data_IF_782141042754
#
_entry.id   IF_782141042754
#
_cell.length_a   1.000
_cell.length_b   1.000
_cell.length_c   1.000
_cell.angle_alpha   90.00
_cell.angle_beta   90.00
_cell.angle_gamma   90.00
#
_symmetry.space_group_name_H-M   'P 1'
#
loop_
_entity.id
_entity.type
_entity.pdbx_description
1 polymer ?
#
# COMPACT_ATOMS: atom_id res chain seq x y z
N UNK A 1 55.16 48.07 -8.00
CA UNK A 1 53.61 47.27 -9.40
C UNK A 1 54.11 45.75 -9.26
N UNK A 2 53.06 44.90 -8.17
CA UNK A 2 52.78 43.28 -8.61
C UNK A 2 51.40 43.27 -8.60
N UNK A 3 51.35 42.42 -9.66
CA UNK A 3 50.31 41.40 -9.86
C UNK A 3 49.29 40.81 -8.52
N UNK A 4 47.77 41.49 -8.00
CA UNK A 4 46.75 40.48 -9.17
C UNK A 4 46.22 39.20 -8.17
N UNK A 5 45.16 38.93 -8.29
CA UNK A 5 44.92 37.48 -7.93
C UNK A 5 44.53 36.83 -6.53
N UNK A 6 43.60 36.64 -5.69
CA UNK A 6 42.62 36.10 -4.61
C UNK A 6 41.23 36.27 -4.05
N UNK A 7 40.24 36.17 -5.53
CA UNK A 7 39.88 34.83 -6.02
C UNK A 7 39.32 34.66 -4.62
N UNK A 8 37.51 35.17 -4.67
CA UNK A 8 36.47 34.01 -4.34
C UNK A 8 36.86 33.39 -2.88
N UNK A 9 36.44 33.71 -1.67
CA UNK A 9 36.43 33.05 -0.55
C UNK A 9 34.77 33.15 0.65
N UNK A 10 33.83 33.67 -0.52
CA UNK A 10 32.75 34.37 0.10
C UNK A 10 31.46 32.83 -0.50
N UNK A 11 32.11 31.31 -0.39
CA UNK A 11 30.60 30.78 -1.11
C UNK A 11 31.01 29.57 -0.01
N UNK A 12 30.75 29.18 1.13
CA UNK A 12 30.48 28.06 2.05
C UNK A 12 29.62 27.83 3.33
N UNK A 13 28.60 28.91 3.77
CA UNK A 13 27.70 29.02 4.46
C UNK A 13 26.54 28.97 4.17
N UNK A 14 26.22 27.83 3.63
CA UNK A 14 25.29 26.93 3.15
C UNK A 14 25.07 25.53 3.31
N UNK A 15 24.26 24.90 4.68
CA UNK A 15 24.32 23.71 4.53
C UNK A 15 24.90 22.73 5.57
N UNK A 16 24.81 22.73 7.08
CA UNK A 16 24.80 21.78 7.85
C UNK A 16 23.90 21.72 8.93
N UNK A 17 22.45 21.92 8.68
CA UNK A 17 21.57 21.44 9.13
C UNK A 17 21.21 19.71 9.35
N UNK A 18 22.27 19.17 10.10
CA UNK A 18 22.13 17.39 9.59
C UNK A 18 21.63 16.95 11.03
N UNK A 19 20.39 17.61 11.35
CA UNK A 19 19.28 16.94 11.49
C UNK A 19 18.53 15.68 11.10
N UNK A 20 18.92 14.71 10.76
CA UNK A 20 18.75 13.55 10.46
C UNK A 20 18.95 12.52 11.14
N UNK A 21 18.12 12.06 12.13
CA UNK A 21 18.10 10.68 12.81
C UNK A 21 18.63 9.33 12.43
N UNK A 22 19.60 8.67 12.49
CA UNK A 22 20.29 7.75 11.86
C UNK A 22 18.85 6.80 12.31
N UNK A 23 18.13 6.49 10.99
CA UNK A 23 17.38 5.15 11.19
C UNK A 23 18.09 4.15 11.67
N UNK A 24 18.02 3.55 12.44
CA UNK A 24 18.62 2.11 12.57
C UNK A 24 17.64 0.92 11.81
N UNK A 25 18.84 0.90 11.08
CA UNK A 25 18.47 -0.33 9.85
C UNK A 25 17.73 -1.35 10.45
N UNK A 26 16.17 -1.41 10.68
CA UNK A 26 15.15 -2.73 11.96
C UNK A 26 15.74 -3.69 11.07
N UNK A 27 16.42 -4.02 10.15
CA UNK A 27 16.47 -5.57 9.26
C UNK A 27 15.61 -5.96 8.28
N UNK A 28 15.44 -6.72 7.59
CA UNK A 28 14.24 -7.40 7.14
C UNK A 28 12.98 -6.97 7.73
N UNK A 29 12.40 -7.12 7.17
CA UNK A 29 10.42 -7.38 8.12
C UNK A 29 10.00 -8.68 7.69
N UNK A 30 9.59 -9.10 9.16
CA UNK A 30 8.90 -10.60 9.10
C UNK A 30 7.64 -10.23 8.85
N UNK A 31 6.40 -11.47 8.51
CA UNK A 31 4.88 -10.86 8.75
C UNK A 31 4.41 -12.61 8.94
N UNK A 32 3.66 -12.46 9.91
CA UNK A 32 2.28 -13.34 9.59
C UNK A 32 1.51 -13.05 9.05
N UNK A 33 0.71 -13.92 8.06
CA UNK A 33 0.57 -13.50 7.03
C UNK A 33 -1.04 -13.89 7.84
N UNK A 34 -2.66 -13.59 8.14
CA UNK A 34 -4.06 -14.41 7.88
C UNK A 34 -4.91 -14.14 6.66
N UNK A 35 -5.10 -15.05 6.19
CA UNK A 35 -6.25 -14.81 4.95
C UNK A 35 -7.47 -15.20 5.33
N UNK A 36 -8.96 -14.12 4.78
CA UNK A 36 -10.29 -14.08 5.15
C UNK A 36 -11.18 -14.30 3.27
N UNK A 37 -11.91 -14.47 3.75
CA UNK A 37 -12.91 -13.88 2.28
C UNK A 37 -12.85 -13.17 2.23
N UNK A 38 -13.30 -12.39 1.35
CA UNK A 38 -13.98 -11.08 0.69
C UNK A 38 -15.01 -11.49 -0.36
N UNK A 39 -15.98 -11.10 -0.20
CA UNK A 39 -16.92 -10.99 -1.43
C UNK A 39 -17.38 -9.50 -2.17
N UNK A 40 -16.72 -10.10 -3.95
CA UNK A 40 -17.32 -8.81 -4.31
C UNK A 40 -18.96 -8.75 -4.43
N UNK A 41 -19.22 -7.29 -4.35
CA UNK A 41 -20.42 -7.38 -3.89
C UNK A 41 -21.07 -6.18 -5.31
N UNK A 42 -20.55 -5.58 -5.87
CA UNK A 42 -20.47 -4.56 -6.44
C UNK A 42 -19.18 -4.09 -7.97
N UNK A 43 -18.92 -4.04 -9.14
CA UNK A 43 -18.19 -4.06 -10.01
C UNK A 43 -18.39 -2.63 -10.72
N UNK A 44 -18.03 -1.61 -10.59
CA UNK A 44 -18.79 -0.59 -11.51
C UNK A 44 -17.96 -0.39 -12.59
N UNK A 45 -18.15 0.30 -13.71
CA UNK A 45 -16.86 0.53 -14.71
C UNK A 45 -16.68 2.03 -14.49
N UNK A 46 -15.26 2.44 -14.03
CA UNK A 46 -15.31 3.94 -13.69
C UNK A 46 -14.93 4.36 -15.28
N UNK A 47 -13.90 4.05 -16.14
CA UNK A 47 -13.52 4.02 -17.58
C UNK A 47 -13.50 2.42 -18.18
N UNK A 48 -12.79 3.01 -19.48
CA UNK A 48 -12.57 2.08 -20.39
C UNK A 48 -11.57 1.27 -19.93
N UNK A 49 -10.63 1.83 -18.74
CA UNK A 49 -9.34 0.65 -18.29
C UNK A 49 -9.48 0.24 -16.78
N UNK A 50 -10.86 0.66 -16.02
CA UNK A 50 -10.40 0.80 -14.59
C UNK A 50 -11.92 0.79 -14.41
N UNK A 51 -11.79 0.21 -13.52
CA UNK A 51 -13.24 -0.29 -12.28
C UNK A 51 -13.28 -0.35 -10.67
N UNK A 52 -14.41 0.12 -10.44
CA UNK A 52 -14.42 0.15 -9.01
C UNK A 52 -15.30 -1.11 -8.64
N UNK A 53 -14.40 -1.17 -7.29
CA UNK A 53 -15.05 -2.59 -6.83
C UNK A 53 -15.10 -2.63 -5.34
N UNK A 54 -16.06 -3.10 -5.11
CA UNK A 54 -16.73 -3.03 -3.43
C UNK A 54 -16.73 -4.44 -2.85
N UNK A 55 -16.20 -4.63 -1.94
CA UNK A 55 -15.86 -6.16 -0.81
C UNK A 55 -16.62 -6.00 0.21
N UNK A 56 -17.83 -7.17 0.07
CA UNK A 56 -18.26 -7.54 1.41
C UNK A 56 -17.10 -8.31 2.83
N UNK A 57 -16.25 -7.96 3.65
CA UNK A 57 -15.50 -8.77 4.14
C UNK A 57 -16.16 -9.44 5.56
N UNK A 58 -16.14 -10.58 5.31
CA UNK A 58 -16.50 -11.54 6.49
C UNK A 58 -15.43 -11.07 7.80
N UNK A 59 -14.55 -10.60 7.91
CA UNK A 59 -13.34 -10.54 8.60
C UNK A 59 -13.35 -8.74 8.51
N UNK A 60 -14.17 -7.88 9.37
CA UNK A 60 -14.17 -6.10 9.27
C UNK A 60 -12.77 -5.78 9.64
N UNK A 61 -12.14 -4.50 9.19
CA UNK A 61 -11.09 -3.85 8.79
C UNK A 61 -10.81 -3.69 10.86
N UNK A 62 -11.57 -3.71 11.48
CA UNK A 62 -11.27 -3.43 13.14
C UNK A 62 -11.85 -4.74 13.90
N UNK A 63 -12.50 -5.63 13.16
CA UNK A 63 -12.56 -6.84 14.02
C UNK A 63 -13.33 -7.70 13.26
N UNK A 64 -12.54 -9.29 13.32
CA UNK A 64 -13.34 -9.99 12.97
C UNK A 64 -14.71 -10.71 13.70
N UNK A 65 -14.99 -10.18 13.82
CA UNK A 65 -16.52 -10.38 14.07
C UNK A 65 -17.47 -9.52 13.81
N UNK A 66 -17.40 -8.72 12.98
CA UNK A 66 -18.30 -8.20 12.23
C UNK A 66 -17.93 -7.56 11.05
N UNK A 67 -18.88 -8.04 10.03
CA UNK A 67 -18.60 -7.63 8.36
C UNK A 67 -18.14 -5.90 7.95
N UNK A 68 -17.94 -5.71 7.41
CA UNK A 68 -17.56 -4.37 6.47
C UNK A 68 -17.90 -4.73 5.11
N UNK A 69 -18.13 -3.34 4.62
CA UNK A 69 -17.89 -3.43 2.96
C UNK A 69 -17.02 -1.91 3.06
N UNK A 70 -16.05 -2.70 1.69
CA UNK A 70 -14.96 -1.76 1.55
C UNK A 70 -14.75 -1.47 0.19
N UNK A 71 -14.21 -0.44 -0.64
CA UNK A 71 -13.89 -0.32 -2.16
C UNK A 71 -12.31 -0.68 -2.17
N UNK A 72 -12.03 -1.49 -3.18
CA UNK A 72 -10.83 -1.59 -3.97
C UNK A 72 -10.06 -1.25 -3.46
N UNK A 73 -10.48 0.06 -3.89
CA UNK A 73 -9.35 1.63 -4.31
C UNK A 73 -8.93 2.06 -2.82
N UNK A 74 -9.83 1.69 -1.99
CA UNK A 74 -9.48 2.51 -0.39
C UNK A 74 -8.47 1.47 0.14
N UNK A 75 -8.52 0.21 0.01
CA UNK A 75 -7.35 -0.83 0.35
C UNK A 75 -6.23 -0.66 -0.18
N UNK A 76 -6.39 -0.84 -1.65
CA UNK A 76 -5.11 -1.06 -2.22
C UNK A 76 -4.49 -0.21 -3.04
N UNK A 77 -4.89 1.04 -2.46
CA UNK A 77 -4.91 2.83 -3.13
C UNK A 77 -4.49 2.82 -4.71
N UNK A 78 -5.26 1.95 -5.48
CA UNK A 78 -5.27 2.29 -6.79
C UNK A 78 -7.05 1.06 -7.21
N UNK A 79 -7.34 1.66 -8.53
CA UNK A 79 -8.48 0.91 -8.98
C UNK A 79 -7.88 -0.41 -9.30
N UNK A 80 -9.28 -1.32 -9.56
CA UNK A 80 -9.44 -2.57 -10.61
C UNK A 80 -9.10 -2.35 -11.84
N UNK A 81 -8.14 -2.75 -12.55
CA UNK A 81 -7.66 -2.57 -13.70
C UNK A 81 -8.50 -3.63 -14.88
N UNK A 82 -8.91 -3.51 -16.09
CA UNK A 82 -10.16 -3.95 -17.00
C UNK A 82 -9.20 -5.36 -17.26
N UNK A 83 -7.53 -5.08 -17.25
CA UNK A 83 -6.67 -6.41 -17.03
C UNK A 83 -7.09 -7.38 -16.01
N UNK A 84 -6.82 -7.29 -14.71
CA UNK A 84 -7.32 -7.98 -13.91
C UNK A 84 -8.90 -8.68 -13.72
N UNK A 85 -9.72 -7.67 -13.95
CA UNK A 85 -11.04 -8.45 -14.44
C UNK A 85 -11.18 -9.26 -15.49
N UNK A 86 -10.57 -9.55 -16.85
CA UNK A 86 -10.25 -10.69 -17.28
C UNK A 86 -9.65 -11.70 -16.65
N UNK A 87 -8.29 -11.45 -16.33
CA UNK A 87 -7.37 -12.67 -16.09
C UNK A 87 -7.66 -13.35 -14.67
N UNK A 88 -8.95 -12.68 -13.83
CA UNK A 88 -9.13 -13.17 -13.02
C UNK A 88 -10.40 -14.10 -13.00
N UNK A 89 -11.26 -13.37 -14.12
CA UNK A 89 -12.95 -13.80 -14.45
C UNK A 89 -13.52 -13.07 -13.42
N UNK A 90 -13.24 -11.90 -12.68
CA UNK A 90 -13.69 -11.19 -11.69
C UNK A 90 -15.05 -11.04 -12.14
N UNK A 91 -16.14 -11.23 -11.23
CA UNK A 91 -17.67 -10.73 -11.32
C UNK A 91 -18.33 -10.85 -10.11
N UNK A 92 -19.45 -10.40 -9.67
CA UNK A 92 -20.39 -9.86 -8.38
C UNK A 92 -20.53 -11.97 -7.95
N UNK A 93 -20.32 -11.67 -7.09
CA UNK A 93 -20.44 -13.04 -6.08
C UNK A 93 -19.19 -13.65 -6.45
N UNK A 94 -18.00 -13.21 -6.75
CA UNK A 94 -16.52 -13.63 -6.54
C UNK A 94 -15.95 -13.55 -5.34
N UNK A 95 -15.64 -14.50 -4.62
CA UNK A 95 -14.70 -14.36 -3.45
C UNK A 95 -13.47 -14.51 -4.00
N UNK A 96 -12.79 -13.00 -2.77
CA UNK A 96 -11.27 -12.84 -3.11
C UNK A 96 -10.81 -13.12 -2.12
N UNK A 97 -9.25 -13.08 -1.96
CA UNK A 97 -8.64 -12.98 -0.88
C UNK A 97 -8.43 -11.43 -0.28
N UNK A 98 -8.65 -11.88 1.40
CA UNK A 98 -8.72 -10.53 2.07
C UNK A 98 -7.29 -10.72 3.24
N UNK A 99 -6.51 -10.22 3.00
CA UNK A 99 -4.84 -10.67 3.49
C UNK A 99 -4.55 -9.59 4.47
N UNK A 100 -4.54 -9.58 5.72
CA UNK A 100 -3.94 -9.37 6.91
C UNK A 100 -2.26 -9.67 7.25
N UNK A 101 -1.66 -8.96 7.08
CA UNK A 101 0.05 -9.21 7.57
C UNK A 101 0.07 -8.66 8.71
N UNK A 102 0.49 -8.97 9.76
CA UNK A 102 1.05 -8.74 11.40
C UNK A 102 2.70 -8.40 11.52
N UNK A 103 3.24 -7.47 11.91
CA UNK A 103 4.76 -7.92 11.78
C UNK A 103 5.34 -8.76 13.15
N UNK A 104 6.29 -9.50 12.90
CA UNK A 104 6.79 -10.44 13.51
C UNK A 104 8.02 -9.52 14.17
N UNK A 105 9.16 -8.98 13.16
CA UNK A 105 10.28 -9.03 13.41
C UNK A 105 10.75 -7.30 12.83
N UNK A 106 11.31 -6.77 12.70
CA UNK A 106 11.64 -5.64 12.17
C UNK A 106 11.52 -4.17 12.55
N UNK A 107 11.26 -2.93 11.70
CA UNK A 107 10.82 -2.10 12.00
C UNK A 107 9.90 -1.13 10.72
N UNK A 108 9.25 -2.12 10.15
CA UNK A 108 8.15 -1.73 9.36
C UNK A 108 7.02 -1.34 9.76
N UNK A 109 5.64 -1.29 8.89
CA UNK A 109 4.30 -0.57 8.91
C UNK A 109 4.01 -1.70 10.02
N UNK A 110 3.07 -1.86 11.68
CA UNK A 110 2.81 -3.00 12.17
C UNK A 110 1.65 -3.94 11.67
N UNK A 111 1.10 -3.54 10.93
CA UNK A 111 -0.33 -4.57 10.08
C UNK A 111 -0.35 -3.74 8.88
N UNK A 112 -0.63 -4.68 7.51
CA UNK A 112 -0.50 -3.98 6.27
C UNK A 112 -1.91 -5.17 6.29
N UNK A 113 -2.95 -4.39 5.27
CA UNK A 113 -4.25 -4.71 4.84
C UNK A 113 -4.36 -4.09 3.53
N UNK A 114 -4.45 -5.87 2.89
CA UNK A 114 -4.66 -5.71 1.09
C UNK A 114 -5.69 -6.70 0.79
N UNK A 115 -6.14 -6.49 0.00
CA UNK A 115 -7.20 -7.24 -1.18
C UNK A 115 -6.71 -7.81 -2.46
N UNK A 116 -6.48 -9.02 -2.33
CA UNK A 116 -6.22 -9.69 -3.67
C UNK A 116 -7.12 -10.47 -4.02
N UNK A 117 -6.90 -9.92 -5.84
CA UNK A 117 -8.28 -10.44 -6.65
C UNK A 117 -7.94 -12.10 -6.78
N UNK A 118 -7.10 -12.41 -6.56
CA UNK A 118 -7.04 -14.00 -6.63
C UNK A 118 -8.10 -14.80 -5.64
N UNK A 119 -8.56 -15.47 -6.14
CA UNK A 119 -9.90 -16.10 -5.48
C UNK A 119 -9.01 -17.14 -4.13
N UNK A 120 -9.95 -16.90 -2.95
CA UNK A 120 -9.79 -17.68 -1.62
C UNK A 120 -9.97 -18.85 -2.11
#
# INVERSE_FOLDING_TARGET
MKKQLLFLFTLSLFFSCRNGSGKIDGGPCSYRETLYPAKLIRLETKDSLRYEAYFELEAGLQSAGKKDTVSYEVLNYRPVTAEEVRKDSLAEGSICRYVIRDIISGSCTPRVIQLQLEKY
#
